data_IF_340244617741
#
_entry.id   IF_340244617741
#
_cell.length_a   1.000
_cell.length_b   1.000
_cell.length_c   1.000
_cell.angle_alpha   90.00
_cell.angle_beta   90.00
_cell.angle_gamma   90.00
#
_symmetry.space_group_name_H-M   'P 1'
#
loop_
_entity.id
_entity.type
_entity.pdbx_description
1 polymer ?
#
# COMPACT_ATOMS: atom_id res chain seq x y z
N UNK A 1 -50.04 -54.91 -33.23
CA UNK A 1 -50.42 -56.41 -32.34
C UNK A 1 -51.91 -56.04 -31.84
N UNK A 2 -52.91 -55.64 -32.91
CA UNK A 2 -53.18 -57.11 -33.23
C UNK A 2 -54.17 -56.31 -34.35
N UNK A 3 -54.26 -56.74 -35.68
CA UNK A 3 -55.09 -56.56 -36.88
C UNK A 3 -54.30 -57.88 -37.09
N UNK A 4 -55.22 -58.96 -37.48
CA UNK A 4 -55.56 -60.31 -37.87
C UNK A 4 -56.99 -60.55 -37.74
N UNK A 5 -57.34 -61.56 -38.34
CA UNK A 5 -58.90 -62.04 -38.40
C UNK A 5 -59.78 -61.21 -38.21
N UNK A 6 -60.84 -61.10 -39.85
CA UNK A 6 -62.70 -61.30 -39.96
C UNK A 6 -62.13 -61.65 -41.72
N UNK A 7 -61.68 -62.03 -42.19
CA UNK A 7 -62.06 -62.64 -43.35
C UNK A 7 -62.92 -63.95 -43.56
N UNK A 8 -64.14 -63.83 -43.09
CA UNK A 8 -64.94 -64.58 -43.83
C UNK A 8 -66.08 -64.56 -44.34
N UNK A 9 -65.78 -64.71 -45.91
CA UNK A 9 -67.08 -64.43 -46.77
C UNK A 9 -68.08 -65.74 -46.40
N UNK A 10 -69.15 -65.39 -46.64
CA UNK A 10 -70.37 -66.52 -46.54
C UNK A 10 -70.23 -67.38 -47.57
N UNK A 11 -70.33 -68.62 -46.55
CA UNK A 11 -70.35 -70.02 -47.07
C UNK A 11 -71.87 -69.95 -47.91
N UNK A 12 -72.04 -69.85 -48.96
CA UNK A 12 -72.99 -70.56 -49.61
C UNK A 12 -73.48 -71.74 -49.15
N UNK A 13 -74.75 -71.17 -48.60
CA UNK A 13 -75.96 -72.83 -48.35
C UNK A 13 -76.21 -73.20 -49.36
N UNK A 14 -75.45 -74.65 -49.57
CA UNK A 14 -76.01 -75.61 -50.63
C UNK A 14 -77.84 -75.81 -50.82
N UNK A 15 -78.45 -75.39 -51.79
CA UNK A 15 -79.69 -75.86 -52.10
C UNK A 15 -79.62 -77.17 -52.25
N UNK A 16 -80.21 -77.88 -51.35
CA UNK A 16 -80.32 -79.44 -51.20
C UNK A 16 -82.18 -79.55 -51.66
N UNK A 17 -81.25 -80.25 -53.07
CA UNK A 17 -82.63 -80.80 -53.67
C UNK A 17 -83.59 -81.52 -52.76
N UNK A 18 -84.38 -80.91 -51.95
CA UNK A 18 -85.82 -81.39 -51.20
C UNK A 18 -86.92 -81.97 -52.91
N UNK A 19 -87.34 -82.84 -53.13
CA UNK A 19 -88.02 -84.00 -53.51
C UNK A 19 -89.48 -82.88 -53.23
N UNK A 20 -90.20 -82.53 -54.61
CA UNK A 20 -91.45 -82.05 -54.24
C UNK A 20 -92.37 -83.22 -54.21
N UNK A 21 -93.29 -83.75 -53.37
CA UNK A 21 -94.27 -84.21 -53.27
C UNK A 21 -95.10 -83.72 -53.84
N UNK A 22 -96.10 -83.72 -54.56
CA UNK A 22 -97.62 -83.02 -55.20
C UNK A 22 -98.25 -84.17 -54.56
N UNK A 23 -98.23 -83.76 -53.52
CA UNK A 23 -99.98 -84.21 -52.59
C UNK A 23 -100.44 -82.29 -52.31
N UNK A 24 -101.74 -82.05 -52.52
CA UNK A 24 -102.32 -81.36 -52.13
C UNK A 24 -102.19 -80.95 -50.59
N UNK A 25 -101.21 -80.27 -50.23
CA UNK A 25 -100.97 -79.43 -49.36
C UNK A 25 -101.85 -78.49 -48.95
N UNK A 26 -102.89 -79.01 -48.14
CA UNK A 26 -104.02 -77.69 -47.59
C UNK A 26 -103.33 -76.67 -47.76
N UNK A 27 -103.91 -75.55 -48.50
CA UNK A 27 -103.73 -73.95 -48.58
C UNK A 27 -103.34 -73.44 -47.00
N UNK A 28 -104.16 -74.22 -45.99
CA UNK A 28 -104.26 -74.27 -44.62
C UNK A 28 -103.11 -74.48 -43.83
N UNK A 29 -102.45 -75.07 -44.71
CA UNK A 29 -100.71 -75.73 -43.63
C UNK A 29 -99.65 -74.74 -44.32
N UNK A 30 -100.06 -74.75 -45.42
CA UNK A 30 -99.12 -73.68 -45.78
C UNK A 30 -98.90 -72.14 -45.34
N UNK A 31 -100.03 -71.77 -45.19
CA UNK A 31 -100.51 -70.78 -44.35
C UNK A 31 -100.03 -70.62 -43.03
N UNK A 32 -100.31 -71.45 -42.79
CA UNK A 32 -99.70 -71.84 -41.17
C UNK A 32 -98.08 -72.03 -40.97
N UNK A 33 -97.39 -72.50 -41.72
CA UNK A 33 -95.99 -72.26 -41.47
C UNK A 33 -95.52 -71.33 -42.42
N UNK A 34 -96.74 -70.38 -43.12
CA UNK A 34 -95.93 -68.68 -43.37
C UNK A 34 -96.35 -68.12 -42.20
N UNK A 35 -97.18 -68.23 -41.69
CA UNK A 35 -97.88 -67.45 -40.25
C UNK A 35 -96.90 -67.51 -39.27
N UNK A 36 -95.86 -68.92 -39.37
CA UNK A 36 -95.12 -69.39 -37.82
C UNK A 36 -94.19 -68.66 -38.57
N UNK A 37 -93.78 -68.64 -39.61
CA UNK A 37 -92.59 -68.16 -39.88
C UNK A 37 -92.28 -66.07 -39.86
N UNK A 38 -93.49 -66.21 -40.35
CA UNK A 38 -93.28 -64.16 -40.05
C UNK A 38 -93.80 -64.28 -38.52
N UNK A 39 -94.21 -65.07 -37.70
CA UNK A 39 -93.76 -64.60 -36.19
C UNK A 39 -92.72 -64.87 -35.62
N UNK A 40 -91.53 -65.58 -36.52
CA UNK A 40 -90.49 -66.00 -36.36
C UNK A 40 -89.30 -64.30 -36.86
N UNK A 41 -89.77 -64.10 -37.73
CA UNK A 41 -89.07 -62.90 -38.33
C UNK A 41 -89.85 -61.33 -37.36
N UNK A 42 -90.93 -61.48 -37.12
CA UNK A 42 -90.92 -60.58 -36.08
C UNK A 42 -90.18 -60.39 -34.68
N UNK A 43 -90.21 -61.78 -34.54
CA UNK A 43 -89.27 -61.70 -33.46
C UNK A 43 -87.59 -61.65 -33.15
N UNK A 44 -87.26 -61.79 -34.46
CA UNK A 44 -86.11 -61.97 -34.78
C UNK A 44 -85.41 -60.18 -34.82
N UNK A 45 -86.57 -59.29 -35.69
CA UNK A 45 -86.38 -58.17 -35.82
C UNK A 45 -86.74 -57.25 -34.73
N UNK A 46 -87.57 -57.37 -33.48
CA UNK A 46 -87.90 -57.29 -32.34
C UNK A 46 -86.37 -57.46 -31.57
N UNK A 47 -85.92 -58.52 -31.84
CA UNK A 47 -84.53 -58.90 -31.03
C UNK A 47 -83.24 -58.19 -31.12
N UNK A 48 -82.89 -57.58 -32.90
CA UNK A 48 -82.24 -56.99 -33.66
C UNK A 48 -82.12 -55.51 -32.72
N UNK A 49 -83.47 -55.01 -32.86
CA UNK A 49 -83.97 -53.61 -32.83
C UNK A 49 -83.44 -53.18 -31.32
N UNK A 50 -84.08 -54.71 -30.34
CA UNK A 50 -83.73 -54.22 -29.12
C UNK A 50 -81.59 -54.30 -28.65
N UNK A 51 -81.26 -55.18 -29.73
CA UNK A 51 -79.55 -54.88 -29.75
C UNK A 51 -78.90 -53.90 -30.43
N UNK A 52 -79.84 -53.23 -31.17
CA UNK A 52 -79.33 -52.21 -31.56
C UNK A 52 -78.83 -51.14 -30.88
N UNK A 53 -80.64 -50.75 -29.88
CA UNK A 53 -80.67 -49.99 -29.08
C UNK A 53 -79.59 -49.89 -27.98
N UNK A 54 -79.57 -51.40 -27.35
CA UNK A 54 -78.65 -51.63 -26.56
C UNK A 54 -77.00 -51.47 -26.87
N UNK A 55 -76.55 -51.88 -27.86
CA UNK A 55 -75.23 -50.88 -28.60
C UNK A 55 -75.10 -49.59 -28.74
N UNK A 56 -76.67 -48.90 -29.08
CA UNK A 56 -76.19 -47.39 -29.22
C UNK A 56 -76.43 -46.51 -27.73
N UNK A 57 -76.90 -47.26 -26.97
CA UNK A 57 -76.65 -47.25 -25.53
C UNK A 57 -75.29 -47.18 -24.79
N UNK A 58 -74.79 -48.39 -25.34
CA UNK A 58 -73.24 -48.30 -24.91
C UNK A 58 -72.52 -47.66 -25.93
N UNK A 59 -72.29 -47.63 -26.89
CA UNK A 59 -71.77 -46.18 -27.58
C UNK A 59 -72.08 -44.84 -26.79
N UNK A 60 -73.07 -44.55 -26.69
CA UNK A 60 -73.53 -43.09 -26.12
C UNK A 60 -72.84 -43.41 -24.51
N UNK A 61 -72.97 -44.28 -23.65
CA UNK A 61 -71.91 -44.31 -22.52
C UNK A 61 -70.41 -44.43 -22.75
N UNK A 62 -70.06 -44.85 -23.67
CA UNK A 62 -68.21 -45.40 -24.05
C UNK A 62 -67.95 -43.26 -24.29
N UNK A 63 -68.75 -43.12 -25.43
CA UNK A 63 -68.42 -41.55 -25.79
C UNK A 63 -68.34 -40.59 -24.76
N UNK A 64 -69.73 -40.61 -23.49
CA UNK A 64 -69.41 -39.48 -23.11
C UNK A 64 -68.65 -39.73 -21.78
N UNK A 65 -68.11 -41.14 -21.14
CA UNK A 65 -67.15 -41.52 -20.52
C UNK A 65 -65.51 -41.24 -21.07
N UNK A 66 -65.85 -41.22 -22.38
CA UNK A 66 -64.40 -40.39 -23.09
C UNK A 66 -64.56 -39.26 -23.51
N UNK A 67 -65.41 -38.39 -23.48
CA UNK A 67 -65.34 -36.87 -23.13
C UNK A 67 -65.03 -36.52 -21.45
N UNK A 68 -65.46 -37.49 -20.72
CA UNK A 68 -65.02 -36.74 -19.48
C UNK A 68 -63.56 -37.02 -19.13
N UNK A 69 -63.07 -38.21 -19.39
CA UNK A 69 -61.73 -38.25 -19.52
C UNK A 69 -60.49 -37.09 -20.17
N UNK A 70 -61.00 -36.60 -21.31
CA UNK A 70 -60.62 -35.83 -21.93
C UNK A 70 -60.66 -34.16 -21.63
N UNK A 71 -61.87 -33.99 -20.97
CA UNK A 71 -61.82 -33.05 -20.18
C UNK A 71 -61.03 -33.07 -18.62
N UNK A 72 -61.24 -33.84 -18.32
CA UNK A 72 -60.03 -34.38 -16.86
C UNK A 72 -58.63 -33.93 -17.40
N UNK A 73 -58.16 -34.71 -18.59
CA UNK A 73 -56.75 -34.54 -19.21
C UNK A 73 -56.45 -33.21 -19.57
N UNK A 74 -57.63 -32.40 -19.97
CA UNK A 74 -57.54 -31.12 -20.52
C UNK A 74 -57.14 -30.09 -19.01
N UNK A 75 -57.98 -30.18 -17.93
CA UNK A 75 -58.05 -29.60 -16.89
C UNK A 75 -56.86 -29.82 -16.40
N UNK A 76 -56.23 -31.06 -16.11
CA UNK A 76 -54.85 -31.23 -15.11
C UNK A 76 -53.77 -30.71 -15.99
N UNK A 77 -53.51 -30.73 -17.59
CA UNK A 77 -53.23 -30.04 -18.08
C UNK A 77 -52.74 -28.13 -18.19
N UNK A 78 -53.49 -27.78 -18.04
CA UNK A 78 -54.01 -26.13 -18.05
C UNK A 78 -53.36 -26.29 -16.65
N UNK A 79 -53.95 -26.93 -15.48
CA UNK A 79 -53.18 -26.95 -14.29
C UNK A 79 -51.76 -26.72 -14.21
N UNK A 80 -50.83 -27.69 -14.84
CA UNK A 80 -49.58 -27.86 -14.93
C UNK A 80 -49.01 -26.23 -15.86
N UNK A 81 -49.51 -26.28 -16.89
CA UNK A 81 -48.97 -25.25 -17.47
C UNK A 81 -49.73 -23.76 -16.95
N UNK A 82 -50.18 -23.36 -15.91
CA UNK A 82 -50.41 -22.27 -15.21
C UNK A 82 -49.83 -22.22 -14.03
N UNK A 83 -49.25 -23.41 -13.08
CA UNK A 83 -48.26 -22.98 -12.00
C UNK A 83 -46.94 -22.40 -12.38
N UNK A 84 -46.38 -22.02 -13.40
CA UNK A 84 -45.28 -21.33 -14.15
C UNK A 84 -45.67 -20.56 -15.24
N UNK A 85 -46.38 -19.84 -15.26
CA UNK A 85 -46.85 -18.56 -16.31
C UNK A 85 -45.86 -17.40 -16.97
N UNK A 86 -45.09 -18.80 -17.50
CA UNK A 86 -44.05 -17.56 -18.75
C UNK A 86 -44.74 -17.05 -19.79
N UNK A 87 -45.50 -17.27 -20.22
CA UNK A 87 -46.31 -17.00 -21.33
C UNK A 87 -47.02 -16.50 -21.65
N UNK A 88 -47.36 -14.94 -22.47
CA UNK A 88 -48.66 -13.87 -21.90
C UNK A 88 -50.21 -14.53 -22.43
N UNK A 89 -50.10 -15.82 -22.88
CA UNK A 89 -51.31 -16.19 -23.57
C UNK A 89 -51.42 -17.33 -22.34
N UNK A 90 -52.72 -17.36 -22.26
CA UNK A 90 -53.82 -18.68 -21.30
C UNK A 90 -53.73 -19.48 -21.79
N UNK A 91 -53.13 -20.38 -20.53
CA UNK A 91 -53.18 -21.89 -21.25
C UNK A 91 -54.24 -22.56 -21.33
N UNK A 92 -55.37 -22.41 -21.25
CA UNK A 92 -56.81 -22.25 -22.28
C UNK A 92 -56.93 -23.08 -23.62
N UNK A 93 -55.93 -21.58 -24.40
CA UNK A 93 -56.21 -21.66 -25.84
C UNK A 93 -55.09 -22.72 -26.51
N UNK A 94 -54.31 -23.39 -25.75
CA UNK A 94 -53.27 -24.36 -26.20
C UNK A 94 -53.40 -25.63 -25.40
N UNK A 95 -54.02 -25.79 -24.62
CA UNK A 95 -54.65 -26.97 -24.19
C UNK A 95 -56.21 -27.60 -25.25
N UNK A 96 -56.26 -27.30 -26.11
CA UNK A 96 -57.23 -27.54 -27.22
C UNK A 96 -56.82 -28.52 -28.31
N UNK A 97 -55.54 -28.86 -28.06
CA UNK A 97 -55.44 -29.57 -29.51
C UNK A 97 -54.90 -31.13 -28.87
N UNK A 98 -54.83 -32.05 -29.83
CA UNK A 98 -54.32 -33.68 -29.86
C UNK A 98 -52.83 -34.10 -28.85
N UNK A 99 -51.95 -33.40 -28.36
CA UNK A 99 -50.96 -33.36 -28.05
C UNK A 99 -50.52 -33.07 -26.60
N UNK A 100 -51.77 -32.24 -25.80
CA UNK A 100 -51.85 -31.85 -24.56
C UNK A 100 -50.64 -32.33 -23.33
N UNK A 101 -50.70 -33.48 -23.67
CA UNK A 101 -49.69 -33.92 -22.73
C UNK A 101 -48.16 -33.83 -22.97
N UNK A 102 -48.04 -33.71 -24.24
CA UNK A 102 -46.34 -33.40 -25.00
C UNK A 102 -46.23 -32.23 -24.94
N UNK A 103 -47.05 -31.14 -24.86
CA UNK A 103 -47.44 -29.93 -24.53
C UNK A 103 -46.40 -29.05 -23.17
N UNK A 104 -47.57 -29.93 -22.05
CA UNK A 104 -47.50 -29.57 -21.03
C UNK A 104 -46.24 -30.10 -20.64
N UNK A 105 -45.40 -31.00 -20.39
CA UNK A 105 -44.09 -31.83 -20.76
C UNK A 105 -43.06 -30.96 -21.18
N UNK A 106 -43.27 -30.42 -22.40
CA UNK A 106 -42.51 -29.34 -23.07
C UNK A 106 -42.38 -27.88 -22.09
N UNK A 107 -43.62 -27.63 -21.80
CA UNK A 107 -43.48 -26.20 -20.43
C UNK A 107 -42.71 -26.70 -19.27
N UNK A 108 -43.37 -27.77 -19.08
CA UNK A 108 -41.97 -28.13 -17.56
C UNK A 108 -40.82 -28.60 -18.00
N UNK A 109 -40.39 -28.74 -18.66
CA UNK A 109 -38.70 -29.01 -19.46
C UNK A 109 -38.16 -27.62 -19.25
N UNK A 110 -39.33 -26.56 -20.31
CA UNK A 110 -38.63 -25.29 -20.42
C UNK A 110 -38.34 -24.37 -19.17
N UNK A 111 -39.52 -24.76 -18.28
CA UNK A 111 -39.28 -23.81 -16.85
C UNK A 111 -38.09 -24.13 -16.34
N UNK A 112 -37.73 -25.83 -16.22
CA UNK A 112 -36.91 -26.27 -15.21
C UNK A 112 -35.74 -25.77 -16.01
N UNK A 113 -35.27 -25.87 -17.18
CA UNK A 113 -34.13 -24.93 -17.55
C UNK A 113 -34.06 -23.38 -16.80
N UNK A 114 -34.87 -23.03 -16.77
CA UNK A 114 -35.08 -21.14 -16.34
C UNK A 114 -34.61 -21.75 -15.05
N UNK A 115 -35.40 -22.68 -14.00
CA UNK A 115 -35.05 -22.56 -12.96
C UNK A 115 -33.39 -22.97 -12.77
N UNK A 116 -33.16 -24.10 -13.15
CA UNK A 116 -31.89 -24.36 -13.13
C UNK A 116 -30.88 -22.89 -13.09
N UNK A 117 -31.00 -22.16 -14.38
CA UNK A 117 -30.32 -20.87 -14.98
C UNK A 117 -30.25 -20.02 -14.08
N UNK A 118 -31.26 -19.77 -13.46
CA UNK A 118 -31.34 -19.15 -12.20
C UNK A 118 -30.72 -19.48 -11.30
N UNK A 119 -30.91 -20.79 -10.82
CA UNK A 119 -30.25 -21.21 -9.41
C UNK A 119 -28.76 -21.10 -9.76
N UNK A 120 -28.07 -21.81 -10.91
CA UNK A 120 -26.79 -20.96 -11.27
C UNK A 120 -26.27 -19.63 -10.75
N UNK A 121 -26.91 -18.87 -11.70
CA UNK A 121 -26.67 -17.39 -11.17
C UNK A 121 -27.08 -17.18 -9.97
N UNK A 122 -27.57 -17.86 -9.06
CA UNK A 122 -27.46 -17.57 -7.46
C UNK A 122 -26.74 -17.81 -7.10
N UNK A 123 -25.82 -19.27 -7.37
CA UNK A 123 -25.05 -20.16 -7.03
C UNK A 123 -23.71 -19.42 -7.27
N UNK A 124 -23.40 -18.78 -8.19
CA UNK A 124 -22.18 -17.60 -8.56
C UNK A 124 -22.26 -16.57 -7.94
N UNK A 125 -23.33 -15.99 -8.03
CA UNK A 125 -23.48 -14.52 -7.33
C UNK A 125 -23.22 -14.86 -5.41
N UNK A 126 -23.29 -16.04 -5.31
CA UNK A 126 -23.32 -16.85 -3.86
C UNK A 126 -21.50 -16.99 -3.55
N UNK A 127 -21.26 -17.38 -4.95
CA UNK A 127 -19.82 -17.60 -4.52
C UNK A 127 -18.59 -16.24 -4.53
N UNK A 128 -19.41 -15.10 -5.54
CA UNK A 128 -18.74 -14.20 -5.60
C UNK A 128 -18.83 -13.27 -4.04
N UNK A 129 -19.88 -13.09 -3.65
CA UNK A 129 -19.87 -12.54 -1.75
C UNK A 129 -19.30 -13.39 -1.31
N UNK A 130 -19.42 -14.47 -1.21
CA UNK A 130 -18.09 -15.62 -0.16
C UNK A 130 -16.46 -14.80 -0.38
N UNK A 131 -16.14 -14.79 -1.30
CA UNK A 131 -14.97 -14.35 -2.03
C UNK A 131 -14.94 -12.72 -1.59
N UNK A 132 -15.45 -12.09 -1.77
CA UNK A 132 -15.43 -10.82 -1.60
C UNK A 132 -15.49 -10.21 0.17
N UNK A 133 -16.61 -11.23 0.87
CA UNK A 133 -16.58 -11.27 2.37
C UNK A 133 -14.68 -11.85 2.92
N UNK A 134 -14.47 -13.08 2.06
CA UNK A 134 -12.97 -13.75 2.67
C UNK A 134 -12.44 -12.48 2.74
N UNK A 135 -12.18 -11.61 1.07
CA UNK A 135 -11.13 -10.55 1.06
C UNK A 135 -11.17 -9.76 2.47
N UNK A 136 -12.53 -9.13 2.41
CA UNK A 136 -12.92 -8.36 3.44
C UNK A 136 -12.31 -8.49 4.72
N UNK A 137 -12.35 -9.92 5.34
CA UNK A 137 -11.67 -10.54 6.20
C UNK A 137 -10.25 -10.31 6.27
N UNK A 138 -9.87 -10.90 5.21
CA UNK A 138 -7.96 -10.58 5.33
C UNK A 138 -7.91 -8.99 5.50
N UNK A 139 -8.43 -8.35 4.75
CA UNK A 139 -8.31 -6.48 4.95
C UNK A 139 -8.63 -6.33 6.59
N UNK A 140 -9.35 -7.07 7.13
CA UNK A 140 -9.71 -6.70 8.95
C UNK A 140 -8.71 -7.12 9.42
N UNK A 141 -8.40 -8.28 9.28
CA UNK A 141 -6.73 -8.90 9.65
C UNK A 141 -5.79 -8.00 9.53
N UNK A 142 -5.75 -7.67 8.41
CA UNK A 142 -4.56 -6.97 8.10
C UNK A 142 -4.32 -5.73 8.68
N UNK A 143 -5.24 -4.98 9.14
CA UNK A 143 -5.78 -3.53 9.81
C UNK A 143 -5.65 -3.72 11.20
N UNK A 144 -5.71 -5.20 12.11
CA UNK A 144 -5.86 -5.52 12.87
C UNK A 144 -4.06 -5.48 13.32
N UNK A 145 -3.70 -6.12 12.09
CA UNK A 145 -2.35 -6.42 12.37
C UNK A 145 -1.45 -5.16 12.29
N UNK A 146 -1.30 -4.21 11.98
CA UNK A 146 -0.92 -2.79 11.71
C UNK A 146 -1.12 -2.14 12.80
N UNK A 147 -2.43 -1.83 13.44
CA UNK A 147 -3.22 -1.66 14.65
C UNK A 147 -1.84 -2.22 15.94
N UNK A 148 -2.07 -3.55 16.40
CA UNK A 148 -1.17 -4.13 16.96
C UNK A 148 0.22 -3.65 16.72
N UNK A 149 0.73 -3.72 15.59
CA UNK A 149 2.31 -2.55 15.60
C UNK A 149 1.90 -1.44 16.12
N UNK A 150 1.07 -0.82 15.90
CA UNK A 150 1.28 0.28 15.98
C UNK A 150 0.96 0.64 17.64
N UNK A 151 0.30 0.22 18.06
CA UNK A 151 0.07 -0.08 19.76
C UNK A 151 1.55 -0.67 20.64
N UNK A 152 2.08 -1.82 19.71
CA UNK A 152 3.81 -1.39 20.17
C UNK A 152 4.21 -0.58 20.16
N UNK A 153 4.47 0.11 19.07
CA UNK A 153 5.49 1.25 18.97
C UNK A 153 5.31 2.58 19.75
N UNK A 154 3.65 2.46 19.61
CA UNK A 154 3.38 3.96 20.68
C UNK A 154 4.05 4.04 22.47
N UNK A 155 3.33 2.17 22.77
CA UNK A 155 4.14 1.59 24.27
C UNK A 155 5.65 1.84 24.36
N UNK A 156 6.20 1.12 23.17
CA UNK A 156 7.65 2.01 23.48
C UNK A 156 7.95 3.25 23.62
N UNK A 157 7.18 4.01 22.66
CA UNK A 157 7.78 5.48 22.31
C UNK A 157 7.09 6.28 24.39
N UNK A 158 6.06 5.80 24.80
CA UNK A 158 5.83 6.16 26.06
C UNK A 158 6.95 5.93 26.93
N UNK A 159 7.71 4.74 26.95
CA UNK A 159 8.24 4.29 27.84
C UNK A 159 9.39 4.89 27.49
N UNK A 160 10.43 5.47 26.14
CA UNK A 160 11.24 6.11 26.37
C UNK A 160 10.86 7.83 26.17
N UNK A 161 10.03 7.75 26.22
CA UNK A 161 9.42 9.52 26.82
C UNK A 161 9.43 9.91 28.32
N UNK A 162 9.16 8.47 29.11
CA UNK A 162 9.12 8.56 30.61
C UNK A 162 10.62 8.53 30.94
N UNK A 163 11.39 7.64 30.59
CA UNK A 163 12.70 7.42 30.71
C UNK A 163 13.76 9.22 30.33
N UNK A 164 13.49 9.60 29.06
CA UNK A 164 14.09 11.22 28.79
C UNK A 164 13.43 12.25 29.57
N UNK A 165 12.36 12.25 30.20
CA UNK A 165 11.46 13.31 31.26
C UNK A 165 12.27 13.07 32.54
N UNK A 166 12.79 11.27 33.10
CA UNK A 166 13.28 11.14 34.39
C UNK A 166 14.75 11.78 33.65
N UNK A 167 15.57 11.67 33.12
CA UNK A 167 16.86 12.07 32.30
C UNK A 167 16.69 13.85 32.99
N UNK A 168 15.80 14.46 32.26
CA UNK A 168 15.52 15.83 32.42
C UNK A 168 15.27 16.05 33.28
N UNK A 169 14.65 15.00 34.13
CA UNK A 169 14.48 16.19 35.94
C UNK A 169 15.87 15.50 36.38
N UNK A 170 16.50 14.56 36.54
CA UNK A 170 17.93 14.36 37.08
C UNK A 170 18.79 15.49 36.95
N UNK A 171 18.60 15.95 35.55
CA UNK A 171 19.69 16.70 35.36
C UNK A 171 19.17 18.42 35.83
N UNK A 172 18.04 18.39 35.85
CA UNK A 172 17.46 19.61 36.53
C UNK A 172 17.68 19.75 37.61
N UNK A 173 17.88 18.74 38.57
CA UNK A 173 18.42 18.51 39.82
C UNK A 173 19.90 19.09 40.31
N UNK A 174 20.58 18.32 38.76
CA UNK A 174 22.09 18.58 39.30
C UNK A 174 22.49 19.96 38.89
N UNK A 175 21.68 20.44 38.00
CA UNK A 175 21.78 21.94 37.79
C UNK A 175 21.65 22.76 38.61
N UNK A 176 20.33 22.65 39.15
CA UNK A 176 20.09 22.97 40.44
C UNK A 176 21.40 23.04 41.94
N UNK A 177 21.67 21.85 41.80
CA UNK A 177 22.72 22.05 43.07
C UNK A 177 24.39 22.55 42.26
N UNK A 178 24.48 23.03 41.82
CA UNK A 178 25.73 24.13 40.84
C UNK A 178 25.54 25.09 40.87
N UNK A 179 24.13 25.53 40.82
CA UNK A 179 23.74 26.72 41.25
C UNK A 179 23.49 27.38 42.43
N UNK A 180 23.31 26.42 43.49
CA UNK A 180 23.31 26.55 45.01
C UNK A 180 24.64 27.17 45.39
N UNK A 181 25.55 26.29 44.43
CA UNK A 181 27.33 26.19 45.39
C UNK A 181 27.91 27.25 44.49
N UNK A 182 27.35 27.77 43.09
CA UNK A 182 27.62 28.97 42.88
C UNK A 182 27.66 30.28 43.44
N UNK A 183 26.07 30.19 44.12
CA UNK A 183 26.16 31.26 45.27
C UNK A 183 26.20 31.50 46.36
N UNK A 184 26.81 30.16 46.82
CA UNK A 184 27.56 29.84 48.17
C UNK A 184 29.16 30.36 47.61
N UNK A 185 29.51 29.97 46.76
CA UNK A 185 31.05 30.64 46.70
C UNK A 185 30.76 32.37 46.18
N UNK A 186 29.93 32.88 45.47
CA UNK A 186 29.49 34.00 45.06
C UNK A 186 29.63 35.09 46.42
N UNK A 187 28.49 34.21 47.60
CA UNK A 187 28.90 35.35 48.49
C UNK A 187 29.99 35.44 49.46
N UNK A 188 30.95 34.04 49.28
CA UNK A 188 31.84 34.65 50.22
C UNK A 188 33.21 34.95 49.20
N UNK A 189 32.89 34.98 47.98
CA UNK A 189 33.64 36.33 47.79
C UNK A 189 33.36 37.59 47.93
N UNK A 190 31.81 37.90 47.78
CA UNK A 190 31.70 39.51 48.33
C UNK A 190 31.96 39.37 49.60
N UNK A 191 31.61 38.49 50.83
CA UNK A 191 32.18 38.63 52.19
C UNK A 191 33.92 39.13 52.12
N UNK A 192 34.52 38.65 51.33
CA UNK A 192 35.87 38.87 51.40
C UNK A 192 36.46 40.21 50.78
N UNK A 193 35.62 40.69 49.47
CA UNK A 193 36.08 42.12 48.79
C UNK A 193 35.55 42.84 50.30
N UNK A 194 33.99 42.74 50.98
CA UNK A 194 34.05 43.54 51.96
C UNK A 194 35.10 43.78 52.58
N UNK A 195 35.85 42.75 53.63
CA UNK A 195 36.63 42.36 54.29
C UNK A 195 38.29 43.30 53.55
N UNK A 196 38.49 42.90 52.32
CA UNK A 196 39.98 43.52 51.52
C UNK A 196 39.45 45.18 51.53
N UNK A 197 38.02 45.46 51.29
CA UNK A 197 38.21 46.78 51.37
C UNK A 197 37.89 47.82 52.39
N UNK A 198 37.48 47.10 53.65
CA UNK A 198 37.45 47.75 55.01
C UNK A 198 39.01 48.19 55.49
N UNK A 199 40.11 46.55 54.88
CA UNK A 199 40.94 46.55 55.24
C UNK A 199 42.26 47.70 54.80
N UNK A 200 41.73 47.81 53.13
CA UNK A 200 42.36 48.84 52.72
C UNK A 200 42.15 50.06 53.20
N UNK A 201 40.80 50.38 53.44
CA UNK A 201 40.20 51.64 54.10
C UNK A 201 41.16 51.78 55.19
N UNK A 202 41.46 51.13 55.81
CA UNK A 202 42.37 51.30 57.29
C UNK A 202 43.61 51.03 57.30
N UNK A 203 44.17 50.76 56.00
CA UNK A 203 45.49 51.18 55.74
C UNK A 203 45.75 52.37 54.62
N UNK A 204 44.45 53.13 54.69
CA UNK A 204 44.65 54.38 53.53
C UNK A 204 44.64 55.36 54.74
N UNK A 205 44.33 54.62 56.18
CA UNK A 205 43.94 55.89 57.01
C UNK A 205 45.31 56.61 57.92
N UNK A 206 46.01 54.60 58.03
CA UNK A 206 47.28 54.52 58.78
C UNK A 206 47.90 55.29 58.23
N UNK A 207 48.21 55.27 56.89
CA UNK A 207 48.97 55.59 55.85
C UNK A 207 49.17 57.36 55.67
N UNK A 208 47.72 57.93 55.72
CA UNK A 208 48.09 59.04 55.77
C UNK A 208 47.92 59.41 56.76
N UNK A 209 47.89 59.15 58.10
CA UNK A 209 48.31 59.37 59.53
C UNK A 209 49.92 59.79 59.55
N UNK A 210 51.03 57.92 59.13
CA UNK A 210 52.15 58.39 58.97
C UNK A 210 52.51 59.05 58.31
N UNK A 211 51.99 59.24 57.14
CA UNK A 211 52.50 60.52 56.20
C UNK A 211 51.84 62.15 56.21
N UNK A 212 50.90 62.33 57.30
CA UNK A 212 50.69 63.32 58.24
C UNK A 212 52.33 63.81 59.14
N UNK A 213 52.43 62.65 60.20
CA UNK A 213 53.36 62.38 60.95
C UNK A 213 54.41 63.39 60.15
N UNK A 214 54.95 62.68 59.58
CA UNK A 214 56.88 62.53 58.24
C UNK A 214 56.15 64.09 57.79
N UNK A 215 55.20 64.58 57.53
CA UNK A 215 55.12 66.22 56.85
C UNK A 215 55.52 66.99 58.32
N UNK A 216 54.86 66.83 59.44
CA UNK A 216 55.07 67.76 60.25
C UNK A 216 56.36 67.67 61.04
N UNK A 217 57.50 66.30 60.83
CA UNK A 217 58.51 66.04 60.91
C UNK A 217 59.30 66.66 59.80
N UNK A 218 59.21 67.03 58.76
CA UNK A 218 59.80 67.15 57.52
C UNK A 218 59.56 68.98 57.86
N UNK A 219 58.52 69.27 57.73
CA UNK A 219 57.88 70.83 58.23
C UNK A 219 58.49 71.67 59.55
N UNK A 220 58.56 70.60 60.53
CA UNK A 220 59.91 70.68 61.62
C UNK A 220 61.36 71.39 61.09
N UNK A 221 61.43 70.01 61.00
CA UNK A 221 63.27 70.02 60.34
C UNK A 221 63.46 71.06 59.14
N UNK A 222 62.28 71.30 57.89
CA UNK A 222 62.63 72.45 57.49
C UNK A 222 62.37 73.79 57.86
N UNK A 223 61.80 74.07 58.97
CA UNK A 223 61.51 75.47 59.63
C UNK A 223 63.26 75.07 60.24
N UNK A 224 63.31 74.31 61.24
CA UNK A 224 64.56 74.33 61.54
C UNK A 224 66.16 74.65 60.81
N UNK A 225 66.30 73.86 59.60
CA UNK A 225 66.84 74.23 59.04
C UNK A 225 67.12 75.29 57.81
N UNK A 226 65.53 75.78 57.80
CA UNK A 226 65.45 77.36 56.94
C UNK A 226 66.01 78.58 58.14
N UNK A 227 66.36 78.48 59.25
CA UNK A 227 66.42 78.90 60.54
C UNK A 227 67.98 78.76 60.82
N UNK A 228 68.59 77.82 60.28
CA UNK A 228 70.03 78.01 60.22
C UNK A 228 70.72 78.32 58.70
N UNK A 229 69.60 78.04 57.50
CA UNK A 229 70.04 78.52 56.10
C UNK A 229 70.07 80.19 55.91
N UNK A 230 69.00 80.68 57.15
CA UNK A 230 68.98 82.23 57.26
C UNK A 230 70.33 82.37 57.93
N UNK A 231 70.87 81.75 58.46
CA UNK A 231 72.35 82.30 59.40
C UNK A 231 73.11 82.26 58.07
N UNK A 232 73.82 81.21 57.16
CA UNK A 232 75.11 80.44 56.17
C UNK A 232 75.03 80.86 54.65
N UNK A 233 74.47 81.85 54.65
CA UNK A 233 74.34 81.82 53.26
C UNK A 233 74.51 83.06 52.09
N UNK A 234 75.60 84.04 52.02
CA UNK A 234 76.93 84.25 51.56
C UNK A 234 77.75 83.73 50.66
N UNK A 235 77.78 83.92 49.64
CA UNK A 235 78.79 83.42 48.62
C UNK A 235 78.23 81.82 47.72
N UNK A 236 78.75 82.28 46.24
CA UNK A 236 79.85 81.81 45.23
C UNK A 236 79.41 80.82 44.59
N UNK A 237 78.77 80.50 43.21
CA UNK A 237 78.95 80.23 41.79
C UNK A 237 80.28 79.32 41.40
N UNK A 238 79.65 78.66 40.20
CA UNK A 238 80.72 78.11 39.20
C UNK A 238 81.37 76.66 39.08
N UNK A 239 80.23 76.30 37.72
CA UNK A 239 81.05 75.15 36.44
C UNK A 239 81.72 74.26 36.43
N UNK A 240 81.60 73.25 35.65
CA UNK A 240 82.51 71.96 35.30
C UNK A 240 81.41 70.50 34.63
N UNK A 241 81.78 70.34 33.13
CA UNK A 241 81.55 69.58 32.42
C UNK A 241 82.52 68.50 32.34
N UNK A 242 82.09 67.51 31.40
CA UNK A 242 82.43 66.18 30.40
C UNK A 242 82.06 64.85 30.78
N UNK A 243 81.54 64.29 29.94
CA UNK A 243 81.82 63.55 28.63
C UNK A 243 82.79 61.93 29.34
N UNK A 244 82.37 60.94 28.80
CA UNK A 244 83.22 59.29 28.62
C UNK A 244 82.52 58.19 27.72
N UNK A 245 83.19 57.98 26.91
CA UNK A 245 82.38 56.58 26.23
C UNK A 245 83.83 55.27 26.62
N UNK A 246 83.56 53.90 26.75
CA UNK A 246 84.61 52.51 26.25
C UNK A 246 83.60 51.98 26.82
N UNK A 247 83.23 50.60 25.71
CA UNK A 247 84.34 49.85 24.98
C UNK A 247 84.88 48.65 25.63
N UNK A 248 84.61 47.52 25.40
CA UNK A 248 84.95 46.28 25.85
C UNK A 248 84.85 45.15 25.15
N UNK A 249 85.58 44.65 23.79
CA UNK A 249 85.45 43.92 22.98
C UNK A 249 86.53 42.63 23.47
N UNK A 250 86.78 41.44 23.65
CA UNK A 250 87.57 40.61 23.26
C UNK A 250 87.48 39.06 23.74
N UNK A 251 87.66 38.09 22.21
CA UNK A 251 87.81 36.76 22.27
C UNK A 251 89.34 36.45 22.08
N UNK A 252 89.85 35.34 22.84
CA UNK A 252 90.95 34.87 22.93
C UNK A 252 90.58 32.81 22.38
N UNK A 253 91.12 32.40 21.59
CA UNK A 253 92.83 32.42 20.78
C UNK A 253 92.83 30.72 21.64
N UNK A 254 93.23 30.42 20.34
CA UNK A 254 94.54 29.24 20.10
C UNK A 254 94.43 27.62 20.33
N UNK A 255 94.78 26.81 20.06
CA UNK A 255 95.46 26.53 18.50
C UNK A 255 95.45 25.20 18.01
N UNK A 256 95.92 24.63 16.94
CA UNK A 256 97.31 23.66 16.51
C UNK A 256 96.45 22.36 16.02
N UNK A 257 97.09 21.00 15.02
CA UNK A 257 98.45 21.21 15.17
C UNK A 257 98.82 20.69 13.34
N UNK A 258 99.93 20.23 12.56
CA UNK A 258 99.64 20.31 11.28
C UNK A 258 100.26 18.75 11.03
N UNK A 259 100.77 18.74 9.67
CA UNK A 259 101.46 17.39 9.65
C UNK A 259 101.13 17.21 7.41
N UNK A 260 102.40 16.70 7.11
CA UNK A 260 103.10 16.57 6.05
C UNK A 260 103.33 15.14 5.73
N UNK A 261 103.37 15.18 4.27
CA UNK A 261 104.58 14.42 3.09
C UNK A 261 104.30 13.76 2.00
N UNK A 262 105.63 13.36 0.99
CA UNK A 262 105.21 13.58 -0.32
C UNK A 262 105.31 11.87 -1.04
N UNK A 263 105.26 12.13 -2.22
CA UNK A 263 105.75 11.36 -3.05
C UNK A 263 104.89 10.30 -4.10
N UNK A 264 105.21 9.93 -4.85
CA UNK A 264 105.54 8.81 -6.40
C UNK A 264 104.36 7.68 -6.83
N UNK A 265 104.17 7.97 -7.98
CA UNK A 265 104.30 6.77 -9.12
C UNK A 265 103.91 5.45 -8.94
N UNK A 266 102.82 4.99 -9.01
CA UNK A 266 101.69 3.72 -9.62
C UNK A 266 101.67 3.86 -10.98
N UNK A 267 101.50 2.24 -11.73
CA UNK A 267 100.71 1.90 -13.03
C UNK A 267 99.27 2.92 -13.05
N UNK A 268 99.14 3.42 -14.58
CA UNK A 268 98.60 4.10 -14.75
C UNK A 268 97.30 3.31 -15.23
N UNK A 269 97.48 2.00 -15.38
CA UNK A 269 96.27 0.87 -15.69
C UNK A 269 95.68 0.51 -14.63
N UNK A 270 95.88 0.14 -13.49
CA UNK A 270 95.60 -0.27 -12.34
C UNK A 270 94.82 0.57 -11.66
N UNK A 271 95.69 2.56 -11.54
CA UNK A 271 95.21 3.55 -11.29
C UNK A 271 93.42 3.51 -11.85
N UNK A 272 93.59 3.67 -12.84
CA UNK A 272 92.27 3.94 -13.63
C UNK A 272 91.25 2.87 -13.20
N UNK A 273 91.36 1.77 -12.97
CA UNK A 273 90.49 0.75 -12.46
C UNK A 273 90.19 0.36 -10.99
N UNK A 274 90.91 0.97 -10.07
CA UNK A 274 90.76 1.43 -9.13
C UNK A 274 90.21 2.63 -8.39
N UNK A 275 90.65 3.73 -9.25
CA UNK A 275 89.50 5.12 -9.76
C UNK A 275 88.33 4.99 -10.31
N UNK A 276 88.01 4.45 -11.20
CA UNK A 276 86.81 3.70 -11.57
C UNK A 276 85.93 3.18 -10.54
N UNK A 277 86.29 2.11 -9.83
CA UNK A 277 85.54 1.40 -8.56
C UNK A 277 85.43 2.54 -7.29
N UNK A 278 86.64 3.12 -7.11
CA UNK A 278 86.49 4.16 -6.19
C UNK A 278 85.78 5.53 -6.20
N UNK A 279 85.60 5.87 -7.44
CA UNK A 279 84.90 6.65 -8.10
C UNK A 279 83.30 6.04 -8.10
N UNK A 280 82.96 4.80 -8.52
CA UNK A 280 81.42 3.97 -8.34
C UNK A 280 81.34 4.29 -7.11
N UNK A 281 82.27 3.91 -5.99
CA UNK A 281 81.84 3.78 -4.48
C UNK A 281 81.62 5.16 -3.79
N UNK A 282 82.31 6.39 -4.64
CA UNK A 282 82.04 7.65 -3.63
C UNK A 282 80.72 8.00 -4.41
N UNK A 283 80.26 8.08 -5.91
CA UNK A 283 78.75 8.34 -5.92
C UNK A 283 77.79 7.24 -6.04
N UNK A 284 78.51 6.40 -5.00
CA UNK A 284 77.30 5.34 -4.12
C UNK A 284 77.25 5.94 -2.40
N UNK A 285 78.65 6.19 -1.77
CA UNK A 285 78.66 6.98 -0.56
C UNK A 285 77.76 8.82 -0.76
N UNK A 286 77.72 9.29 -1.93
CA UNK A 286 77.53 10.05 -2.23
C UNK A 286 75.54 9.97 -2.35
N UNK A 287 75.45 9.31 -3.07
CA UNK A 287 74.00 9.08 -3.23
C UNK A 287 73.29 8.44 -1.98
N UNK A 288 74.10 7.41 -1.16
CA UNK A 288 73.51 6.84 0.69
C UNK A 288 73.54 7.94 1.18
N UNK A 289 74.75 9.42 1.10
CA UNK A 289 74.79 10.40 1.90
C UNK A 289 73.50 11.34 0.94
N UNK A 290 72.98 11.53 0.45
CA UNK A 290 71.63 12.09 -0.10
C UNK A 290 70.75 11.86 0.28
N UNK A 291 70.28 10.30 0.52
CA UNK A 291 69.21 9.35 1.01
C UNK A 291 69.36 9.43 2.54
N UNK A 292 70.68 9.90 3.09
CA UNK A 292 69.97 9.79 4.79
C UNK A 292 70.37 11.01 5.03
N UNK A 293 70.68 12.25 4.13
CA UNK A 293 70.36 13.79 4.25
C UNK A 293 68.57 13.72 4.16
N UNK A 294 68.15 13.24 3.11
CA UNK A 294 66.77 13.34 3.01
C UNK A 294 66.17 12.75 3.80
N UNK A 295 66.37 11.59 4.51
CA UNK A 295 65.70 11.01 5.76
C UNK A 295 65.62 11.72 6.88
N UNK A 296 67.15 12.33 7.49
CA UNK A 296 67.23 13.44 8.24
C UNK A 296 66.29 14.68 8.24
N UNK A 297 66.41 14.99 7.27
CA UNK A 297 65.32 16.34 6.47
C UNK A 297 63.53 15.79 7.06
N UNK A 298 63.31 14.41 6.37
CA UNK A 298 62.41 13.89 7.07
C UNK A 298 61.89 13.65 8.67
N UNK A 299 63.36 13.55 8.89
CA UNK A 299 63.09 12.93 10.52
C UNK A 299 63.01 14.54 11.43
N UNK A 300 63.78 15.45 10.69
CA UNK A 300 63.56 16.52 11.64
C UNK A 300 61.75 17.33 11.04
N UNK A 301 61.53 16.83 9.72
CA UNK A 301 60.05 17.76 9.50
C UNK A 301 59.12 16.70 10.72
N UNK A 302 59.16 15.69 10.86
CA UNK A 302 58.67 15.15 11.69
C UNK A 302 58.63 15.14 13.03
N UNK A 303 59.90 15.75 13.67
CA UNK A 303 60.14 15.91 14.81
C UNK A 303 59.57 17.55 15.17
N UNK A 304 59.40 18.42 13.98
CA UNK A 304 58.77 20.01 14.06
C UNK A 304 57.03 19.73 14.04
N UNK A 305 56.57 18.87 13.54
CA UNK A 305 55.19 18.41 13.47
C UNK A 305 54.91 17.97 14.95
N UNK A 306 55.84 16.83 15.46
CA UNK A 306 55.54 16.16 16.62
C UNK A 306 55.76 17.55 17.80
N UNK A 307 56.51 18.38 17.94
CA UNK A 307 57.15 19.46 18.80
C UNK A 307 55.48 20.28 18.56
N UNK A 308 55.17 20.33 17.29
CA UNK A 308 53.59 21.58 17.01
C UNK A 308 52.65 20.59 17.81
N UNK A 309 52.24 19.51 17.59
CA UNK A 309 51.18 18.33 18.38
C UNK A 309 51.39 18.30 19.92
N UNK A 310 52.17 18.70 20.10
CA UNK A 310 53.00 18.89 21.58
C UNK A 310 52.26 19.85 22.25
N UNK A 311 52.40 21.04 21.76
CA UNK A 311 51.93 22.56 22.23
C UNK A 311 50.99 22.65 21.40
N UNK A 312 49.68 22.18 21.10
CA UNK A 312 48.33 21.89 20.68
C UNK A 312 48.29 21.13 21.55
N UNK A 313 48.36 19.68 21.85
CA UNK A 313 47.72 18.63 22.83
C UNK A 313 48.03 18.74 23.99
N UNK A 314 49.04 19.11 24.78
CA UNK A 314 49.56 19.19 26.28
C UNK A 314 50.05 18.25 26.55
N UNK A 315 50.25 17.14 25.67
CA UNK A 315 50.26 16.12 26.59
C UNK A 315 51.91 15.57 26.36
N UNK A 316 52.73 15.18 27.43
CA UNK A 316 53.93 14.90 27.47
C UNK A 316 54.82 13.46 26.87
N UNK A 317 53.85 12.60 27.19
CA UNK A 317 54.04 11.22 26.47
C UNK A 317 53.57 10.63 25.46
N UNK A 318 54.45 10.46 24.27
CA UNK A 318 54.40 9.86 23.07
C UNK A 318 53.16 8.32 22.92
N UNK A 319 53.26 8.03 23.84
CA UNK A 319 52.34 6.60 23.62
C UNK A 319 50.93 7.12 24.43
N UNK A 320 51.07 8.05 25.26
CA UNK A 320 49.25 8.61 25.26
C UNK A 320 48.81 9.39 23.90
N UNK A 321 49.64 10.25 23.59
CA UNK A 321 49.36 10.99 22.26
C UNK A 321 48.80 9.54 21.10
N UNK A 322 49.56 8.56 21.14
CA UNK A 322 49.62 7.50 19.78
C UNK A 322 48.47 6.69 20.00
N UNK A 323 47.70 6.56 21.44
CA UNK A 323 46.83 5.73 21.74
C UNK A 323 45.20 7.04 22.05
N UNK A 324 45.29 8.36 21.97
CA UNK A 324 44.78 9.30 21.26
C UNK A 324 44.06 9.63 20.42
N UNK A 325 45.38 9.00 19.27
CA UNK A 325 44.75 9.38 17.69
C UNK A 325 44.56 8.08 17.42
N UNK A 326 44.88 6.96 18.26
CA UNK A 326 44.45 5.25 17.63
C UNK A 326 42.91 5.48 18.07
N UNK A 327 42.68 6.24 19.15
CA UNK A 327 40.99 5.96 19.64
C UNK A 327 40.23 6.62 18.64
N UNK A 328 40.77 8.64 18.51
CA UNK A 328 40.22 9.02 16.96
C UNK A 328 40.09 8.88 16.31
N UNK A 329 41.18 7.75 15.36
CA UNK A 329 41.07 6.87 14.21
C UNK A 329 40.13 6.28 14.09
N UNK A 330 39.75 4.86 15.04
CA UNK A 330 38.50 4.54 15.83
C UNK A 330 37.33 4.71 15.26
N UNK A 331 37.34 6.21 16.07
CA UNK A 331 35.73 6.64 15.98
C UNK A 331 35.63 7.58 14.46
N UNK A 332 36.45 8.24 13.90
CA UNK A 332 36.19 8.38 12.79
C UNK A 332 36.06 7.08 11.79
N UNK A 333 36.63 5.99 11.82
CA UNK A 333 36.37 5.01 11.10
C UNK A 333 35.48 4.32 11.23
N UNK A 334 34.51 4.08 12.57
CA UNK A 334 33.22 4.33 13.18
C UNK A 334 32.16 5.01 12.35
N UNK A 335 32.69 6.06 12.31
CA UNK A 335 31.67 7.41 11.84
C UNK A 335 31.64 7.11 10.21
N UNK A 336 32.61 7.14 9.80
CA UNK A 336 33.00 7.06 8.14
C UNK A 336 31.47 5.32 7.81
N UNK A 337 31.71 4.19 8.45
CA UNK A 337 31.20 2.87 8.33
C UNK A 337 29.28 4.13 8.68
N UNK A 338 29.21 4.34 9.45
CA UNK A 338 27.92 4.86 10.01
C UNK A 338 27.64 5.81 8.58
N UNK A 339 28.26 6.73 8.15
CA UNK A 339 28.15 8.06 6.92
C UNK A 339 27.75 6.56 5.73
N UNK A 340 28.38 5.88 5.71
CA UNK A 340 28.46 5.41 4.30
C UNK A 340 27.14 4.10 4.59
N UNK A 341 26.82 3.80 5.48
CA UNK A 341 25.28 3.30 6.11
C UNK A 341 24.47 3.97 5.89
N UNK A 342 24.46 5.13 6.37
CA UNK A 342 23.17 6.22 6.16
C UNK A 342 22.94 6.26 4.37
N UNK A 343 24.36 6.59 3.95
CA UNK A 343 24.23 6.82 2.46
C UNK A 343 23.38 5.55 1.68
N UNK A 344 23.48 4.10 2.20
CA UNK A 344 23.55 2.99 1.36
C UNK A 344 22.04 3.37 1.86
N UNK A 345 21.33 3.81 3.01
CA UNK A 345 19.66 3.79 3.58
C UNK A 345 19.31 5.10 2.99
N UNK A 346 19.55 6.18 2.65
CA UNK A 346 19.37 7.17 1.80
C UNK A 346 19.15 6.41 0.08
N UNK A 347 19.92 6.13 -0.06
CA UNK A 347 20.30 5.23 -1.91
C UNK A 347 18.85 4.36 -1.48
N UNK A 348 18.63 3.43 -1.05
CA UNK A 348 17.25 2.50 -0.75
C UNK A 348 15.89 3.49 -0.24
N UNK A 349 16.21 4.26 -0.06
CA UNK A 349 15.10 5.30 0.10
C UNK A 349 14.31 5.87 -0.54
N UNK A 350 15.60 6.41 -1.54
CA UNK A 350 15.74 7.01 -2.79
C UNK A 350 14.55 6.31 -3.87
N UNK A 351 15.29 4.68 -3.75
CA UNK A 351 14.77 3.78 -4.86
C UNK A 351 13.34 3.76 -4.33
N UNK A 352 12.90 3.54 -2.94
CA UNK A 352 11.82 2.92 -2.66
C UNK A 352 10.56 4.31 -3.05
N UNK A 353 10.62 5.34 -3.15
CA UNK A 353 10.38 6.68 -3.41
C UNK A 353 9.96 7.00 -5.15
N UNK A 354 11.33 6.89 -5.53
CA UNK A 354 10.94 6.16 -7.28
C UNK A 354 10.16 5.53 -7.84
N UNK A 355 10.04 4.67 -7.24
CA UNK A 355 9.06 3.19 -7.04
C UNK A 355 7.19 3.52 -7.01
N UNK A 356 7.51 4.14 -5.55
CA UNK A 356 6.01 4.42 -5.09
C UNK A 356 5.26 5.86 -6.29
N UNK A 357 6.41 6.75 -6.35
CA UNK A 357 6.12 7.74 -7.53
C UNK A 357 5.36 6.97 -9.20
N UNK A 358 6.51 6.04 -9.78
CA UNK A 358 5.91 5.16 -10.56
C UNK A 358 4.65 4.44 -10.42
N UNK A 359 4.22 3.99 -9.34
CA UNK A 359 2.88 3.26 -8.79
C UNK A 359 1.67 4.53 -9.31
N UNK A 360 2.16 5.66 -8.02
CA UNK A 360 1.03 6.91 -7.89
C UNK A 360 1.04 6.89 -9.93
N UNK A 361 1.44 7.36 -10.21
CA UNK A 361 1.67 7.50 -11.61
C UNK A 361 0.82 6.42 -12.89
N UNK A 362 1.36 5.40 -12.62
CA UNK A 362 0.24 4.35 -13.09
C UNK A 362 -1.09 3.89 -12.63
N UNK A 363 -1.57 4.09 -11.52
CA UNK A 363 -2.44 4.58 -10.89
C UNK A 363 -3.24 5.58 -11.58
N UNK A 364 -2.76 6.59 -11.43
CA UNK A 364 -3.30 8.50 -11.78
C UNK A 364 -3.97 7.90 -13.60
N UNK A 365 -3.25 7.34 -14.54
CA UNK A 365 -3.56 6.64 -16.02
C UNK A 365 -4.35 5.87 -15.99
N UNK A 366 -4.54 4.81 -15.23
CA UNK A 366 -5.28 3.61 -15.24
C UNK A 366 -7.03 4.45 -14.51
N UNK A 367 -6.93 5.23 -13.51
CA UNK A 367 -8.15 5.96 -13.17
C UNK A 367 -8.63 7.15 -14.49
N UNK A 368 -7.89 7.58 -15.17
CA UNK A 368 -8.56 8.53 -16.24
C UNK A 368 -8.80 7.58 -16.97
N UNK A 369 -8.34 6.17 -17.20
CA UNK A 369 -8.83 5.48 -18.39
C UNK A 369 -10.38 5.01 -17.83
N UNK A 370 -10.32 4.42 -16.62
CA UNK A 370 -11.41 3.82 -16.47
C UNK A 370 -12.57 4.75 -16.21
N UNK A 371 -12.23 6.27 -15.85
CA UNK A 371 -13.28 7.54 -15.77
C UNK A 371 -13.26 7.85 -17.45
N UNK A 372 -12.92 7.56 -18.14
CA UNK A 372 -13.08 7.59 -19.88
C UNK A 372 -13.67 6.38 -20.11
N UNK A 373 -13.86 5.69 -20.20
CA UNK A 373 -14.39 4.39 -20.13
C UNK A 373 -15.57 4.28 -19.49
N UNK A 374 -16.20 4.89 -18.24
CA UNK A 374 -17.25 4.83 -17.76
C UNK A 374 -18.01 6.01 -18.35
N UNK A 375 -17.45 7.24 -18.62
CA UNK A 375 -18.11 8.26 -19.45
C UNK A 375 -18.61 7.96 -20.78
N UNK A 376 -17.92 7.23 -21.13
CA UNK A 376 -18.31 6.56 -22.90
C UNK A 376 -19.47 5.59 -22.82
N UNK A 377 -19.40 4.76 -21.31
CA UNK A 377 -20.60 3.86 -21.09
C UNK A 377 -21.75 4.42 -20.53
N UNK A 378 -22.13 5.97 -20.02
CA UNK A 378 -22.74 6.49 -19.36
C UNK A 378 -23.13 7.24 -20.81
N UNK A 379 -22.49 7.51 -21.90
CA UNK A 379 -22.97 8.52 -23.04
C UNK A 379 -23.88 7.43 -24.08
N UNK A 380 -23.35 6.49 -23.99
CA UNK A 380 -23.62 5.21 -24.57
C UNK A 380 -25.22 4.75 -24.63
N UNK A 381 -25.83 4.99 -22.54
CA UNK A 381 -26.68 4.22 -22.41
C UNK A 381 -27.78 5.66 -22.05
N UNK A 382 -27.51 7.03 -21.99
CA UNK A 382 -27.98 8.09 -22.24
C UNK A 382 -28.76 8.31 -23.43
N UNK A 383 -27.83 7.73 -25.03
CA UNK A 383 -28.29 7.62 -26.32
C UNK A 383 -29.33 6.79 -26.23
N UNK A 384 -29.40 5.36 -25.68
CA UNK A 384 -29.79 4.36 -25.86
C UNK A 384 -31.41 4.71 -25.33
N UNK A 385 -31.46 5.93 -23.85
CA UNK A 385 -32.20 5.89 -23.32
C UNK A 385 -33.20 6.92 -24.21
N UNK A 386 -32.72 8.45 -24.29
CA UNK A 386 -33.15 8.99 -25.52
C UNK A 386 -33.72 8.34 -26.98
N UNK A 387 -33.30 7.44 -27.42
CA UNK A 387 -33.93 6.39 -28.39
C UNK A 387 -35.22 5.74 -28.36
N UNK A 388 -34.65 5.11 -26.96
CA UNK A 388 -35.99 4.14 -26.68
C UNK A 388 -37.21 5.41 -26.21
N UNK A 389 -36.93 6.44 -25.40
CA UNK A 389 -37.84 7.52 -24.93
C UNK A 389 -38.69 8.21 -26.43
N UNK A 390 -37.26 8.37 -27.07
CA UNK A 390 -38.57 9.17 -28.54
C UNK A 390 -39.46 7.77 -29.47
N UNK A 391 -39.27 6.59 -29.51
CA UNK A 391 -39.65 5.31 -30.20
C UNK A 391 -40.76 5.55 -29.08
N UNK A 392 -40.73 5.49 -28.17
CA UNK A 392 -41.66 5.30 -26.98
C UNK A 392 -43.14 6.15 -26.93
N UNK A 393 -42.62 7.90 -26.90
CA UNK A 393 -43.28 8.81 -27.72
C UNK A 393 -44.13 8.23 -29.15
N UNK A 394 -43.31 7.82 -30.16
CA UNK A 394 -43.92 7.67 -31.29
C UNK A 394 -45.66 6.52 -31.11
N UNK A 395 -44.78 5.62 -30.58
CA UNK A 395 -45.65 4.27 -30.12
C UNK A 395 -46.87 5.45 -29.42
N UNK A 396 -46.99 5.79 -28.45
CA UNK A 396 -47.88 6.75 -27.90
C UNK A 396 -48.89 7.60 -28.76
N UNK A 397 -48.72 8.44 -29.40
CA UNK A 397 -48.70 9.20 -30.47
C UNK A 397 -49.41 8.36 -31.51
N UNK A 398 -49.09 7.31 -32.04
CA UNK A 398 -49.75 6.21 -32.74
C UNK A 398 -51.29 5.31 -31.87
N UNK A 399 -50.93 5.26 -30.66
CA UNK A 399 -51.89 4.69 -29.99
C UNK A 399 -53.02 5.74 -29.39
N UNK A 400 -52.82 7.13 -29.29
CA UNK A 400 -54.01 8.10 -29.33
C UNK A 400 -54.57 8.35 -31.10
N UNK A 401 -54.01 8.05 -32.01
CA UNK A 401 -54.57 8.33 -33.35
C UNK A 401 -55.60 7.16 -33.41
N UNK A 402 -55.07 5.93 -32.81
CA UNK A 402 -55.68 4.27 -32.84
C UNK A 402 -57.48 4.68 -32.36
N UNK A 403 -57.28 5.32 -31.02
CA UNK A 403 -57.56 5.41 -29.51
C UNK A 403 -58.71 6.57 -30.36
N UNK A 404 -58.65 7.50 -31.11
CA UNK A 404 -59.56 8.26 -31.70
C UNK A 404 -60.27 7.61 -33.01
N UNK A 405 -59.46 6.98 -33.92
CA UNK A 405 -60.11 6.33 -35.14
C UNK A 405 -61.24 4.84 -34.64
N UNK A 406 -60.86 4.42 -33.31
CA UNK A 406 -62.06 3.59 -32.57
C UNK A 406 -63.00 4.39 -32.13
N UNK A 407 -62.63 5.11 -31.38
CA UNK A 407 -64.06 6.43 -30.93
C UNK A 407 -64.83 6.57 -32.22
N UNK A 408 -64.45 6.73 -33.32
CA UNK A 408 -65.11 7.14 -34.47
C UNK A 408 -66.00 6.14 -35.51
N UNK A 409 -65.36 4.93 -35.04
CA UNK A 409 -65.68 3.58 -35.59
C UNK A 409 -67.10 3.12 -34.83
N UNK A 410 -66.84 3.57 -33.22
CA UNK A 410 -67.84 2.98 -32.38
C UNK A 410 -69.03 4.26 -32.23
N UNK A 411 -68.80 5.57 -32.76
CA UNK A 411 -69.61 6.14 -32.47
C UNK A 411 -70.77 6.06 -33.69
N UNK A 412 -70.01 5.55 -35.11
CA UNK A 412 -70.48 5.53 -36.66
C UNK A 412 -71.76 3.91 -35.85
N UNK A 413 -71.34 3.42 -35.65
CA UNK A 413 -71.45 2.20 -35.31
C UNK A 413 -72.98 1.87 -34.19
N UNK A 414 -72.95 2.82 -33.09
CA UNK A 414 -74.03 3.18 -32.15
C UNK A 414 -75.13 4.21 -33.40
N UNK A 415 -74.58 4.90 -34.20
CA UNK A 415 -75.37 5.75 -35.42
C UNK A 415 -76.15 4.74 -35.90
N UNK A 416 -75.47 3.43 -36.72
CA UNK A 416 -76.39 2.45 -37.09
C UNK A 416 -77.41 1.82 -36.75
N UNK A 417 -76.46 1.74 -35.28
CA UNK A 417 -77.45 0.56 -34.87
C UNK A 417 -79.15 1.28 -34.08
N UNK A 418 -78.79 2.64 -34.01
CA UNK A 418 -80.56 3.24 -33.92
C UNK A 418 -80.83 3.57 -35.09
N UNK A 419 -80.39 3.68 -35.52
CA UNK A 419 -80.95 4.01 -37.97
C UNK A 419 -81.60 2.81 -37.94
N UNK A 420 -81.43 1.56 -37.91
CA UNK A 420 -82.03 0.10 -38.07
C UNK A 420 -83.34 0.14 -36.99
#
# INVERSE_FOLDING_TARGET
>A
QFRQSLETSPRLVSISSGKMSLGEESAQDTLGVLQGKGDKFTKLSIMERKKYMDLEDAIQYVTSETEKFRNMAKAAAIEVMNVHVLTPNPAYSRADGVNIAKEAHTVTTKTLIVLEAKLNKLLQRKSEIQNQNRRLKDEINHFRLLRLQTDIAHAKFESVLAETKEKIETLLSESTKVVEERERILEKKEALERVNVEEQQKFTDEYEAMGRFVRDQNNALEESLLRERKADRKGTQTVGKTVGNSSGDTPAATPAIPGAIATSDLSLAEEIEMAKKVGSLSNFIAAEQSTLSDLRKRIGAYENMFDQLKSMTGVESLEEMVSNYIAHEEEMFSLYNFIQTMNTEIDAVVESTLQTEHEISQYRTDQQDQDQQRRSTIDELQNRLASTLEVTRGLDAQNTTHQESVSQIGKKVYTLFFKL
#
